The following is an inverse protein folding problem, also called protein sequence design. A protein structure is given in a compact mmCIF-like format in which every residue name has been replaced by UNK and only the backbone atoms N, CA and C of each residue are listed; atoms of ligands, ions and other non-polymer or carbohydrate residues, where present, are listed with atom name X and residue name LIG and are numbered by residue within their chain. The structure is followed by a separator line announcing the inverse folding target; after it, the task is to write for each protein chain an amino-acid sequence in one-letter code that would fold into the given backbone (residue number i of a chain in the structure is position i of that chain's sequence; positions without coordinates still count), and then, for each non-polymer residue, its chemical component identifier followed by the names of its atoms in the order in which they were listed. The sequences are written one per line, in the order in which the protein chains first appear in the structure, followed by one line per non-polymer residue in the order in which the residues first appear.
data_IF_991774533895
#
_entry.id   IF_991774533895
#
_cell.length_a   1.000
_cell.length_b   1.000
_cell.length_c   1.000
_cell.angle_alpha   90.00
_cell.angle_beta   90.00
_cell.angle_gamma   90.00
#
_symmetry.space_group_name_H-M   'P 1'
#
loop_
_entity.id
_entity.type
_entity.pdbx_description
1 polymer ?
#
# COMPACT_ATOMS: atom_id res chain seq x y z
N UNK A 1 -22.92 11.78 5.41
CA UNK A 1 -23.46 10.29 4.64
C UNK A 1 -23.00 10.27 3.14
N UNK A 2 -22.53 8.76 2.32
CA UNK A 2 -22.54 8.49 1.36
C UNK A 2 -23.41 6.85 1.07
N UNK A 3 -23.48 7.47 -0.11
CA UNK A 3 -24.61 5.87 -0.65
C UNK A 3 -24.47 5.74 -2.09
N UNK A 4 -24.86 4.18 -1.95
CA UNK A 4 -24.60 3.86 -3.42
C UNK A 4 -25.51 2.65 -3.46
N UNK A 5 -26.49 2.79 -4.31
CA UNK A 5 -28.15 2.15 -4.34
C UNK A 5 -28.18 2.18 -2.77
N UNK A 6 -28.34 0.84 -2.20
CA UNK A 6 -29.45 0.70 -1.47
C UNK A 6 -28.08 0.75 0.22
N UNK A 7 -27.12 0.96 -0.30
CA UNK A 7 -25.75 0.74 0.80
C UNK A 7 -25.34 1.97 1.18
N UNK A 8 -25.65 2.37 2.53
CA UNK A 8 -25.00 3.82 2.85
C UNK A 8 -23.84 3.38 4.23
N UNK A 9 -23.25 4.28 3.87
CA UNK A 9 -21.88 4.54 4.90
C UNK A 9 -21.75 5.80 5.99
N UNK A 10 -22.36 5.28 7.41
CA UNK A 10 -23.01 6.40 8.34
C UNK A 10 -21.90 5.62 9.49
N UNK A 11 -21.56 6.70 10.24
CA UNK A 11 -21.37 6.68 11.46
C UNK A 11 -22.37 7.19 12.51
N UNK A 12 -23.06 6.23 13.14
CA UNK A 12 -24.13 6.49 13.80
C UNK A 12 -23.98 5.96 15.39
N UNK A 13 -24.87 6.14 16.82
CA UNK A 13 -24.89 5.19 17.78
C UNK A 13 -24.91 3.79 17.90
N UNK A 14 -25.48 3.18 16.60
CA UNK A 14 -25.81 1.99 16.44
C UNK A 14 -25.19 1.01 15.68
N UNK A 15 -24.55 2.14 14.62
CA UNK A 15 -23.12 1.50 14.05
C UNK A 15 -22.34 1.97 13.23
N UNK A 16 -21.28 2.01 13.06
CA UNK A 16 -20.27 2.37 12.43
C UNK A 16 -19.60 1.65 11.36
N UNK A 17 -19.89 2.18 10.30
CA UNK A 17 -19.89 1.89 8.88
C UNK A 17 -19.07 3.06 8.08
N UNK A 18 -17.61 3.56 8.04
CA UNK A 18 -17.04 4.17 7.49
C UNK A 18 -16.46 4.51 6.47
N UNK A 19 -16.52 5.28 5.41
CA UNK A 19 -15.74 4.95 4.24
C UNK A 19 -15.03 5.83 4.46
N UNK A 20 -13.08 5.21 4.03
CA UNK A 20 -11.97 5.49 4.53
C UNK A 20 -11.46 5.92 2.94
N UNK A 21 -10.18 6.16 2.73
CA UNK A 21 -9.68 6.34 1.73
C UNK A 21 -10.38 6.30 0.25
N UNK A 22 -11.10 7.44 0.20
CA UNK A 22 -11.91 7.52 -1.12
C UNK A 22 -11.20 8.56 -2.20
N UNK A 23 -10.92 7.58 -3.12
CA UNK A 23 -9.70 7.84 -4.33
C UNK A 23 -10.96 8.25 -5.28
N UNK A 24 -10.71 9.31 -6.42
CA UNK A 24 -11.13 9.29 -7.97
C UNK A 24 -10.49 10.54 -8.33
N UNK A 25 -10.35 10.25 -9.90
CA UNK A 25 -10.04 11.30 -10.95
C UNK A 25 -10.85 11.62 -12.21
N UNK A 26 -10.74 12.81 -12.39
CA UNK A 26 -11.37 13.28 -13.53
C UNK A 26 -10.08 13.56 -14.68
N UNK A 27 -9.86 12.69 -15.73
CA UNK A 27 -8.54 12.62 -16.86
C UNK A 27 -9.76 13.15 -18.40
N UNK A 28 -9.17 14.41 -18.78
CA UNK A 28 -9.15 13.94 -20.50
C UNK A 28 -7.89 14.20 -21.31
N UNK A 29 -8.80 12.95 -22.14
CA UNK A 29 -7.97 12.29 -23.14
C UNK A 29 -7.81 12.85 -24.19
N UNK A 30 -6.34 13.98 -24.45
CA UNK A 30 -5.61 14.33 -25.62
C UNK A 30 -5.17 13.81 -26.52
N UNK A 31 -5.69 13.14 -27.48
CA UNK A 31 -4.33 12.58 -28.44
C UNK A 31 -3.71 13.80 -29.13
N UNK A 32 -2.57 13.67 -29.13
CA UNK A 32 -1.57 14.75 -30.11
C UNK A 32 -1.17 14.10 -31.09
N UNK A 33 -1.78 14.70 -32.33
CA UNK A 33 -1.90 13.94 -33.32
C UNK A 33 -0.24 14.44 -34.39
N UNK A 34 0.67 13.69 -34.15
CA UNK A 34 1.65 14.25 -34.88
C UNK A 34 1.80 14.32 -36.41
N UNK A 35 0.81 14.92 -36.92
CA UNK A 35 0.84 15.58 -38.66
C UNK A 35 1.86 16.56 -38.71
N UNK A 36 2.95 16.95 -39.66
CA UNK A 36 3.43 17.63 -40.48
C UNK A 36 3.15 18.33 -41.08
N UNK A 37 1.82 18.54 -40.81
CA UNK A 37 1.32 20.02 -42.02
C UNK A 37 0.48 20.67 -41.02
N UNK A 38 0.86 22.19 -41.42
CA UNK A 38 0.57 23.53 -40.95
C UNK A 38 -0.51 24.46 -40.10
N UNK A 39 -1.65 22.54 -39.66
CA UNK A 39 -2.64 22.96 -38.55
C UNK A 39 -2.62 22.18 -37.83
N UNK A 40 -2.29 21.96 -36.85
CA UNK A 40 -3.12 21.32 -35.53
C UNK A 40 -4.23 21.70 -34.87
N UNK A 41 -5.88 20.54 -35.34
CA UNK A 41 -6.34 20.88 -35.06
C UNK A 41 -6.09 19.62 -33.59
N UNK A 42 -6.79 20.25 -32.38
CA UNK A 42 -7.01 19.49 -31.70
C UNK A 42 -8.18 18.62 -31.19
N UNK A 43 -8.35 17.28 -31.77
CA UNK A 43 -9.85 16.70 -31.55
C UNK A 43 -9.60 16.00 -30.18
N UNK A 44 -10.65 16.79 -29.61
CA UNK A 44 -11.02 16.03 -28.58
C UNK A 44 -11.69 14.53 -28.42
N UNK A 45 -10.90 13.88 -28.00
CA UNK A 45 -10.91 12.56 -28.23
C UNK A 45 -11.10 11.90 -26.64
N UNK A 46 -12.21 12.22 -25.81
CA UNK A 46 -12.77 11.35 -25.27
C UNK A 46 -12.87 11.52 -23.67
N UNK A 47 -13.63 11.36 -22.65
CA UNK A 47 -13.24 11.38 -21.52
C UNK A 47 -12.95 9.88 -20.69
N UNK A 48 -11.86 9.69 -19.76
CA UNK A 48 -11.16 8.48 -19.66
C UNK A 48 -12.18 8.24 -18.68
N UNK A 49 -12.64 6.56 -18.31
CA UNK A 49 -13.75 6.28 -17.44
C UNK A 49 -13.24 6.57 -15.83
N UNK A 50 -14.43 7.13 -15.78
CA UNK A 50 -14.54 7.39 -14.31
C UNK A 50 -13.99 6.33 -12.57
N UNK A 51 -12.67 6.50 -12.59
CA UNK A 51 -12.68 5.32 -11.72
C UNK A 51 -12.49 6.28 -9.84
N UNK A 52 -13.35 4.91 -9.95
CA UNK A 52 -13.87 5.55 -8.02
C UNK A 52 -13.09 3.59 -7.43
N UNK A 53 -12.63 4.45 -5.88
CA UNK A 53 -12.15 3.74 -4.93
C UNK A 53 -12.09 3.93 -3.47
N UNK A 54 -11.91 3.14 -2.50
CA UNK A 54 -12.02 3.33 -1.35
C UNK A 54 -11.94 2.13 -0.99
N UNK A 55 -12.40 2.25 0.87
CA UNK A 55 -12.14 0.88 2.22
C UNK A 55 -13.07 1.00 2.83
N UNK A 56 -13.72 0.12 3.47
CA UNK A 56 -14.43 0.31 4.78
C UNK A 56 -14.24 -1.14 5.89
N UNK A 57 -13.99 -0.11 7.03
CA UNK A 57 -13.20 -1.38 7.97
C UNK A 57 -14.61 -1.63 8.65
N UNK A 58 -14.95 -3.33 8.80
CA UNK A 58 -16.13 -3.72 9.55
C UNK A 58 -15.38 -4.37 10.71
N UNK A 59 -16.33 -3.65 11.74
CA UNK A 59 -16.16 -4.22 13.23
C UNK A 59 -17.94 -5.29 14.23
N UNK A 60 -17.64 -6.63 14.03
CA UNK A 60 -18.58 -6.84 15.02
C UNK A 60 -19.19 -6.16 16.01
N UNK A 61 -18.25 -6.14 17.22
CA UNK A 61 -18.35 -5.10 18.36
C UNK A 61 -18.75 -3.72 17.60
N UNK A 62 -19.01 -3.16 15.92
CA UNK A 62 -19.55 -1.77 16.38
C UNK A 62 -20.73 -2.06 15.66
N UNK A 63 -21.62 -3.08 16.26
CA UNK A 63 -23.09 -3.29 15.80
C UNK A 63 -23.07 -3.79 14.32
N UNK A 64 -22.30 -4.14 14.06
CA UNK A 64 -22.05 -4.70 12.14
C UNK A 64 -21.93 -6.51 12.02
N UNK A 65 -23.23 -7.09 11.21
CA UNK A 65 -22.60 -8.32 11.51
C UNK A 65 -21.73 -8.47 9.65
N UNK A 66 -20.27 -8.80 10.16
CA UNK A 66 -19.02 -8.60 9.23
C UNK A 66 -19.83 -9.82 8.18
N UNK A 67 -19.84 -10.79 8.54
CA UNK A 67 -19.90 -12.09 7.49
C UNK A 67 -21.41 -11.30 6.36
N UNK A 68 -22.57 -11.45 7.32
CA UNK A 68 -23.86 -11.01 6.53
C UNK A 68 -23.74 -9.33 5.12
N UNK A 69 -23.13 -8.52 5.80
CA UNK A 69 -22.45 -7.53 5.78
C UNK A 69 -21.74 -7.86 4.04
N UNK A 70 -20.64 -8.95 4.40
CA UNK A 70 -20.44 -9.14 3.32
C UNK A 70 -20.76 -9.86 1.76
N UNK A 71 -21.48 -10.82 2.17
CA UNK A 71 -22.34 -11.28 1.18
C UNK A 71 -23.24 -10.53 0.77
N UNK A 72 -23.67 -9.35 1.13
CA UNK A 72 -24.88 -8.83 0.56
C UNK A 72 -24.21 -7.58 -0.27
N UNK A 73 -22.77 -7.37 -0.36
CA UNK A 73 -22.00 -6.67 -1.24
C UNK A 73 -21.15 -7.99 -2.27
N UNK A 74 -21.12 -8.76 -2.32
CA UNK A 74 -21.11 -10.30 -2.99
C UNK A 74 -22.24 -9.97 -3.91
N UNK A 75 -23.12 -9.82 -3.59
CA UNK A 75 -24.47 -9.70 -4.33
C UNK A 75 -24.96 -8.67 -5.44
N UNK A 76 -23.74 -7.36 -4.94
CA UNK A 76 -23.82 -6.40 -5.65
C UNK A 76 -22.80 -6.09 -6.85
N UNK A 77 -21.88 -6.93 -6.87
CA UNK A 77 -20.71 -7.17 -7.31
C UNK A 77 -21.73 -6.95 -8.95
N UNK A 78 -21.40 -6.38 -9.84
CA UNK A 78 -21.47 -5.90 -11.44
C UNK A 78 -23.04 -4.60 -11.27
N UNK A 79 -23.51 -4.89 -10.12
CA UNK A 79 -24.75 -4.12 -10.43
C UNK A 79 -23.79 -2.50 -10.32
N UNK A 80 -24.97 -1.29 -10.93
CA UNK A 80 -24.28 -0.32 -11.44
C UNK A 80 -25.88 0.56 -10.59
N UNK A 81 -25.23 1.77 -10.11
CA UNK A 81 -25.72 2.84 -9.10
C UNK A 81 -24.89 3.76 -9.17
N UNK A 82 -25.62 5.31 -8.76
CA UNK A 82 -25.34 6.30 -8.81
C UNK A 82 -24.25 6.53 -7.37
N UNK A 83 -23.58 7.11 -6.96
CA UNK A 83 -22.59 7.47 -5.90
C UNK A 83 -23.02 8.70 -5.32
N UNK A 84 -23.66 9.05 -4.08
CA UNK A 84 -23.68 10.10 -3.28
C UNK A 84 -22.78 9.88 -2.06
N UNK A 85 -22.07 11.75 -2.39
CA UNK A 85 -21.60 12.20 -0.80
C UNK A 85 -21.87 13.12 -0.14
N UNK A 86 -22.36 13.28 1.41
CA UNK A 86 -23.07 14.03 1.66
C UNK A 86 -24.62 14.57 1.25
N UNK A 87 -25.10 14.22 0.24
CA UNK A 87 -26.28 14.19 -0.52
C UNK A 87 -26.40 14.77 -1.62
N UNK A 88 -24.76 14.56 -2.20
CA UNK A 88 -24.72 15.52 -3.78
C UNK A 88 -24.41 14.01 -4.58
N UNK A 89 -24.89 14.42 -5.71
CA UNK A 89 -24.31 12.93 -6.32
C UNK A 89 -22.70 13.38 -6.82
N UNK A 90 -21.84 12.21 -7.02
CA UNK A 90 -20.25 12.32 -7.00
C UNK A 90 -20.36 11.36 -8.42
N UNK A 91 -19.53 11.96 -9.30
CA UNK A 91 -19.73 11.49 -10.96
C UNK A 91 -20.93 10.71 -11.40
N UNK A 92 -20.50 10.11 -12.34
CA UNK A 92 -21.41 9.70 -13.50
C UNK A 92 -21.80 8.65 -13.04
N UNK A 93 -22.78 7.66 -13.95
CA UNK A 93 -23.36 6.19 -12.95
C UNK A 93 -22.59 4.87 -12.69
N UNK A 94 -21.68 4.51 -11.84
CA UNK A 94 -21.11 3.18 -11.44
C UNK A 94 -21.45 2.01 -11.51
N UNK A 95 -20.57 1.40 -11.79
CA UNK A 95 -20.73 -0.30 -11.91
C UNK A 95 -19.69 -0.83 -10.79
N UNK A 96 -20.02 -1.48 -9.68
CA UNK A 96 -19.06 -2.69 -8.77
C UNK A 96 -18.68 -3.25 -9.63
N UNK A 97 -17.38 -2.94 -9.86
CA UNK A 97 -16.34 -4.38 -10.55
C UNK A 97 -15.88 -5.28 -9.59
N UNK A 98 -15.30 -4.51 -8.56
CA UNK A 98 -14.52 -5.59 -7.30
C UNK A 98 -15.05 -5.24 -5.98
N UNK A 99 -15.32 -6.17 -4.98
CA UNK A 99 -14.78 -6.27 -3.68
C UNK A 99 -14.40 -7.22 -2.99
N UNK A 100 -13.03 -6.49 -2.46
CA UNK A 100 -12.09 -7.68 -1.74
C UNK A 100 -12.32 -7.18 -0.29
N UNK A 101 -12.12 -8.37 0.22
CA UNK A 101 -12.01 -8.35 1.41
C UNK A 101 -10.48 -8.73 2.25
N UNK A 102 -9.83 -7.82 3.19
CA UNK A 102 -8.67 -8.32 3.71
C UNK A 102 -8.50 -8.05 5.50
N UNK A 103 -7.59 -7.87 5.97
CA UNK A 103 -7.18 -7.76 7.41
C UNK A 103 -8.17 -8.44 8.16
N UNK A 104 -8.73 -9.53 7.91
CA UNK A 104 -9.68 -10.39 8.61
C UNK A 104 -9.31 -10.64 9.96
N UNK A 105 -10.21 -10.86 10.57
CA UNK A 105 -10.31 -11.72 12.37
C UNK A 105 -11.04 -12.44 12.32
N UNK A 106 -10.84 -13.60 13.11
CA UNK A 106 -11.73 -14.86 13.15
C UNK A 106 -11.34 -15.02 14.80
N UNK A 107 -12.51 -15.50 15.57
CA UNK A 107 -12.93 -15.83 16.99
C UNK A 107 -12.26 -17.26 17.00
N UNK A 108 -12.65 -17.76 18.19
CA UNK A 108 -12.38 -19.58 18.25
C UNK A 108 -13.22 -20.37 17.30
N UNK A 109 -14.37 -19.79 17.47
CA UNK A 109 -15.77 -20.36 16.57
C UNK A 109 -15.67 -20.50 14.92
N UNK A 110 -14.82 -19.38 14.42
CA UNK A 110 -14.59 -19.37 13.01
C UNK A 110 -15.61 -17.90 12.28
N UNK A 111 -16.10 -17.09 13.35
CA UNK A 111 -16.56 -16.25 12.87
C UNK A 111 -15.78 -15.20 12.74
N UNK A 112 -16.00 -14.28 11.57
CA UNK A 112 -15.93 -13.39 11.19
C UNK A 112 -16.19 -11.53 12.58
N UNK A 113 -14.80 -11.80 13.12
CA UNK A 113 -15.09 -9.92 14.23
C UNK A 113 -14.32 -8.81 13.15
N UNK A 114 -13.36 -8.68 12.58
CA UNK A 114 -13.35 -7.90 12.12
C UNK A 114 -13.04 -8.03 10.20
N UNK A 115 -13.66 -7.31 9.28
CA UNK A 115 -12.97 -7.05 7.87
C UNK A 115 -12.54 -5.78 7.02
N UNK A 116 -11.44 -5.43 6.49
CA UNK A 116 -11.51 -4.47 5.46
C UNK A 116 -12.20 -5.01 4.15
N UNK A 117 -12.50 -3.98 3.55
CA UNK A 117 -13.13 -4.38 2.50
C UNK A 117 -12.66 -3.02 1.37
N UNK A 118 -12.32 -3.29 0.67
CA UNK A 118 -11.84 -2.74 -0.49
C UNK A 118 -12.58 -2.92 -1.94
N UNK A 119 -13.38 -1.63 -2.45
CA UNK A 119 -14.20 -1.48 -3.70
C UNK A 119 -13.61 -0.28 -4.52
N UNK A 120 -13.72 -1.19 -6.29
CA UNK A 120 -13.11 -0.74 -6.90
C UNK A 120 -14.39 -0.70 -8.07
N UNK A 121 -14.71 1.10 -8.55
CA UNK A 121 -15.98 1.09 -9.26
C UNK A 121 -15.35 1.94 -10.50
N UNK A 122 -16.01 1.33 -11.97
CA UNK A 122 -15.89 2.27 -12.80
C UNK A 122 -17.01 2.68 -13.56
N UNK A 123 -16.86 3.73 -14.33
CA UNK A 123 -17.90 4.28 -14.90
C UNK A 123 -18.74 3.17 -15.69
N UNK A 124 -19.76 3.03 -15.27
CA UNK A 124 -21.00 2.16 -16.24
C UNK A 124 -21.30 2.82 -17.94
N UNK A 125 -20.30 2.11 -18.64
CA UNK A 125 -20.83 2.69 -20.45
C UNK A 125 -21.44 1.03 -20.83
N UNK A 126 -23.03 1.45 -21.27
CA UNK A 126 -23.67 0.16 -22.00
C UNK A 126 -23.25 0.04 -23.23
N UNK A 127 -22.52 0.66 -24.22
CA UNK A 127 -21.26 -0.14 -25.06
C UNK A 127 -20.42 -1.07 -25.01
N UNK A 128 -19.56 -0.40 -23.43
CA UNK A 128 -18.36 -1.43 -23.29
C UNK A 128 -18.68 -2.72 -22.41
N UNK A 129 -20.13 -3.04 -21.86
CA UNK A 129 -20.20 -3.94 -21.00
C UNK A 129 -20.04 -5.29 -21.05
N UNK A 130 -20.31 -6.24 -22.10
CA UNK A 130 -20.08 -7.28 -22.02
C UNK A 130 -18.48 -7.94 -22.24
N UNK A 131 -18.13 -7.52 -21.19
CA UNK A 131 -16.42 -8.30 -20.67
C UNK A 131 -16.46 -9.12 -19.44
N UNK A 132 -16.73 -10.27 -19.61
CA UNK A 132 -16.86 -10.86 -19.29
C UNK A 132 -15.94 -11.31 -17.43
N UNK A 133 -16.81 -11.52 -16.30
CA UNK A 133 -16.01 -11.46 -14.93
C UNK A 133 -14.76 -12.86 -15.19
N UNK A 134 -13.50 -11.74 -15.56
CA UNK A 134 -11.97 -12.63 -15.04
C UNK A 134 -11.59 -12.95 -13.75
N UNK A 135 -12.53 -14.32 -13.96
CA UNK A 135 -12.07 -15.03 -12.33
C UNK A 135 -10.38 -15.29 -12.13
N UNK A 136 -9.84 -14.41 -12.27
CA UNK A 136 -7.95 -14.19 -11.80
C UNK A 136 -8.16 -14.38 -10.45
N UNK A 137 -8.54 -15.78 -9.38
CA UNK A 137 -8.22 -15.29 -8.31
C UNK A 137 -6.81 -15.39 -7.80
N UNK A 138 -6.63 -14.62 -6.98
CA UNK A 138 -4.91 -14.80 -6.26
C UNK A 138 -4.18 -13.71 -6.54
N UNK A 139 -4.20 -12.54 -6.30
CA UNK A 139 -3.09 -11.57 -6.34
C UNK A 139 -3.83 -10.57 -5.38
N UNK A 140 -4.05 -10.74 -4.04
CA UNK A 140 -4.73 -10.13 -3.17
C UNK A 140 -3.02 -9.30 -1.83
N UNK A 141 -2.52 -8.21 -2.73
CA UNK A 141 -1.20 -7.33 -2.41
C UNK A 141 -2.02 -6.64 -1.05
N UNK A 142 -1.82 -7.24 0.38
CA UNK A 142 -2.69 -6.26 1.13
C UNK A 142 -1.96 -4.79 1.12
N UNK A 143 -2.92 -3.95 0.82
CA UNK A 143 -3.00 -2.38 0.80
C UNK A 143 -3.17 -1.91 2.65
N UNK A 144 -2.09 -2.44 3.32
CA UNK A 144 -1.69 -1.60 4.29
C UNK A 144 -1.94 -0.24 4.40
N UNK A 145 -3.25 0.92 4.35
CA UNK A 145 -3.00 1.81 4.81
C UNK A 145 -3.40 1.88 6.27
N UNK A 146 -2.07 2.05 6.92
CA UNK A 146 -2.13 3.10 8.42
C UNK A 146 -1.06 3.78 7.74
N UNK A 147 -1.18 5.40 7.81
CA UNK A 147 -0.19 6.31 7.72
C UNK A 147 0.70 5.93 8.78
N UNK A 148 1.85 5.62 8.55
CA UNK A 148 3.13 5.91 8.77
C UNK A 148 4.23 6.57 7.94
N UNK A 149 4.62 7.33 7.77
CA UNK A 149 5.46 8.44 7.28
C UNK A 149 6.44 7.48 6.34
N UNK A 150 6.29 6.89 4.69
CA UNK A 150 7.43 6.15 4.12
C UNK A 150 8.08 7.12 3.38
N UNK A 151 9.33 6.94 3.97
CA UNK A 151 10.73 7.23 3.39
C UNK A 151 10.92 6.49 2.12
N UNK A 152 10.57 7.49 1.00
CA UNK A 152 10.80 6.10 -0.27
C UNK A 152 11.57 5.09 -0.59
N UNK A 153 11.54 4.09 -0.31
CA UNK A 153 12.08 3.08 -0.68
C UNK A 153 12.11 2.30 -1.60
N UNK A 154 13.41 2.63 -3.00
CA UNK A 154 13.20 2.14 -4.42
C UNK A 154 13.76 0.58 -4.35
N UNK A 155 12.67 -0.26 -4.83
CA UNK A 155 12.69 -1.58 -4.77
C UNK A 155 13.50 -2.39 -6.14
N UNK A 156 14.89 -2.19 -5.54
CA UNK A 156 15.89 -2.10 -6.68
C UNK A 156 17.08 -3.36 -5.62
N UNK A 157 17.43 -4.15 -5.04
CA UNK A 157 17.80 -4.54 -4.27
C UNK A 157 17.57 -6.12 -3.93
N UNK A 158 16.72 -7.14 -4.64
CA UNK A 158 16.27 -8.32 -4.06
C UNK A 158 17.18 -9.87 -4.99
N UNK A 159 18.39 -9.40 -4.87
CA UNK A 159 19.11 -10.79 -5.46
C UNK A 159 20.69 -10.21 -4.49
N UNK A 160 21.18 -9.65 -3.67
CA UNK A 160 22.35 -9.76 -3.22
C UNK A 160 22.79 -11.05 -1.88
N UNK A 161 23.31 -12.41 -2.44
CA UNK A 161 24.00 -13.61 -2.10
C UNK A 161 24.69 -13.12 -0.49
N UNK A 162 24.12 -13.17 0.65
CA UNK A 162 24.44 -12.96 1.83
C UNK A 162 26.06 -12.83 2.10
N UNK A 163 26.86 -12.22 1.64
CA UNK A 163 28.48 -12.45 1.69
C UNK A 163 29.01 -12.11 3.68
N UNK A 164 29.66 -12.96 3.90
CA UNK A 164 29.95 -13.43 5.18
C UNK A 164 30.72 -12.54 5.42
N UNK A 165 31.01 -11.49 6.57
CA UNK A 165 32.10 -10.71 6.71
C UNK A 165 33.28 -11.25 7.57
N UNK A 166 34.34 -11.55 7.53
CA UNK A 166 35.35 -11.41 8.05
C UNK A 166 36.45 -10.95 8.61
N UNK A 167 36.90 -11.09 9.67
CA UNK A 167 38.23 -10.48 10.55
C UNK A 167 39.44 -9.85 9.17
N UNK A 168 39.83 -8.88 9.36
CA UNK A 168 40.70 -7.98 8.11
C UNK A 168 39.37 -7.43 6.91
N UNK A 169 38.21 -7.92 7.04
CA UNK A 169 37.60 -6.89 5.94
C UNK A 169 37.38 -5.54 5.77
N UNK A 170 36.93 -5.04 4.99
CA UNK A 170 36.94 -3.77 5.19
C UNK A 170 35.22 -3.22 4.91
N UNK A 171 34.63 -2.22 6.37
CA UNK A 171 33.25 -2.64 6.03
C UNK A 171 32.89 -1.07 6.47
N UNK A 172 31.99 -0.69 5.99
CA UNK A 172 31.35 0.89 6.25
C UNK A 172 30.06 0.30 7.49
N UNK A 173 30.03 0.94 8.81
CA UNK A 173 28.69 1.20 9.67
C UNK A 173 27.52 1.79 8.94
N UNK A 174 26.38 1.05 8.72
CA UNK A 174 25.34 1.68 8.52
C UNK A 174 24.80 2.09 9.95
N UNK A 175 24.57 1.82 10.65
CA UNK A 175 24.07 2.15 12.12
C UNK A 175 23.89 3.35 12.45
N UNK A 176 23.07 3.28 13.77
CA UNK A 176 23.27 4.76 14.40
C UNK A 176 23.50 4.84 15.27
N UNK A 177 23.87 4.16 15.85
CA UNK A 177 24.81 3.87 17.32
C UNK A 177 25.37 3.05 17.26
N UNK A 178 26.83 3.06 18.44
CA UNK A 178 27.89 2.04 18.54
C UNK A 178 26.81 0.90 19.51
N UNK A 179 27.74 -0.01 19.35
CA UNK A 179 27.39 -1.35 20.54
C UNK A 179 27.59 -0.83 21.91
N UNK A 180 27.90 0.38 21.92
CA UNK A 180 28.51 1.08 23.28
C UNK A 180 27.08 1.98 23.82
N UNK A 181 26.49 2.32 22.61
CA UNK A 181 25.21 3.19 22.84
C UNK A 181 25.56 4.46 22.20
N UNK A 182 26.67 4.95 22.01
CA UNK A 182 27.29 6.47 21.73
C UNK A 182 26.36 6.37 20.05
N UNK A 183 25.86 7.78 19.95
CA UNK A 183 25.79 8.13 18.54
C UNK A 183 26.66 8.08 17.26
N UNK A 184 26.90 7.04 16.43
CA UNK A 184 27.83 6.84 15.40
C UNK A 184 27.95 8.45 14.40
N UNK A 185 28.99 9.03 14.91
CA UNK A 185 29.19 10.38 13.36
C UNK A 185 29.19 10.12 12.41
N UNK A 186 28.59 10.94 11.49
CA UNK A 186 28.55 11.02 10.00
C UNK A 186 30.00 10.48 9.32
N UNK A 187 31.39 11.07 9.61
CA UNK A 187 32.34 11.04 9.44
C UNK A 187 32.93 9.27 9.37
N UNK A 188 32.31 8.73 10.68
CA UNK A 188 32.58 7.28 10.62
C UNK A 188 31.82 6.48 9.65
N UNK A 189 30.56 7.16 9.57
CA UNK A 189 30.08 6.16 8.24
C UNK A 189 30.28 6.53 6.83
N UNK A 190 30.85 7.77 6.56
CA UNK A 190 31.47 7.77 5.32
C UNK A 190 32.68 6.81 4.77
N UNK A 191 33.84 7.16 6.14
CA UNK A 191 34.75 6.38 5.99
C UNK A 191 34.72 4.89 5.98
N UNK A 192 35.66 4.00 5.37
CA UNK A 192 35.25 2.28 5.53
C UNK A 192 36.91 2.18 6.41
N UNK A 193 36.32 1.30 7.40
CA UNK A 193 36.73 0.50 8.59
C UNK A 193 37.07 -0.85 8.62
N UNK A 194 38.66 -1.55 8.73
CA UNK A 194 38.83 -2.50 8.58
C UNK A 194 38.45 -3.37 10.07
N UNK A 195 37.77 -4.43 10.01
CA UNK A 195 37.35 -5.37 10.75
C UNK A 195 38.59 -6.27 11.38
N UNK A 196 38.50 -5.79 12.59
CA UNK A 196 39.65 -6.11 13.66
C UNK A 196 39.09 -7.35 14.39
N UNK A 197 37.43 -7.49 15.13
CA UNK A 197 37.47 -8.53 15.79
C UNK A 197 36.10 -8.75 15.09
N UNK A 198 35.38 -10.08 15.45
CA UNK A 198 34.17 -10.52 15.83
C UNK A 198 33.52 -11.06 16.67
N UNK A 199 32.30 -10.72 17.03
CA UNK A 199 31.77 -11.79 18.05
C UNK A 199 30.47 -12.06 17.88
N UNK A 200 30.57 -13.01 17.24
CA UNK A 200 29.17 -13.21 16.16
C UNK A 200 28.16 -13.48 17.29
N UNK A 201 28.21 -14.27 18.55
CA UNK A 201 27.53 -14.64 19.63
C UNK A 201 26.77 -13.71 20.14
N UNK A 202 27.24 -12.54 20.27
CA UNK A 202 26.68 -11.25 20.82
C UNK A 202 26.58 -10.03 19.37
N UNK A 203 26.49 -10.42 18.10
CA UNK A 203 26.27 -9.50 17.00
C UNK A 203 26.95 -8.23 17.33
N UNK A 204 28.14 -8.28 17.57
CA UNK A 204 29.18 -7.23 17.80
C UNK A 204 30.78 -7.37 16.47
N UNK A 205 30.82 -6.40 15.96
CA UNK A 205 32.09 -6.31 15.45
C UNK A 205 32.71 -4.87 15.89
N UNK A 206 34.11 -5.00 15.91
CA UNK A 206 35.06 -4.00 16.17
C UNK A 206 35.38 -3.91 15.20
N UNK A 207 35.75 -1.92 14.81
CA UNK A 207 36.41 -1.70 13.48
C UNK A 207 37.75 -1.13 14.06
N UNK A 208 38.47 -0.88 13.04
CA UNK A 208 39.79 -0.52 13.14
C UNK A 208 40.68 0.15 14.90
N UNK A 209 40.51 -1.51 14.96
CA UNK A 209 41.85 -1.35 16.33
C UNK A 209 42.89 -1.85 15.52
N UNK A 210 43.88 -1.09 16.38
CA UNK A 210 44.51 -0.15 17.07
C UNK A 210 44.28 1.02 16.54
N UNK A 211 44.64 1.26 15.51
CA UNK A 211 45.02 2.67 14.96
C UNK A 211 43.72 3.51 14.36
N UNK A 212 42.65 3.24 14.78
CA UNK A 212 41.24 3.68 14.10
C UNK A 212 40.12 3.79 15.39
N UNK A 213 38.95 3.88 14.44
CA UNK A 213 37.56 3.91 15.49
C UNK A 213 37.65 3.37 16.75
N UNK A 214 38.51 1.92 16.70
CA UNK A 214 38.35 1.34 18.43
C UNK A 214 36.95 1.00 18.79
N UNK A 215 36.17 0.83 17.91
CA UNK A 215 34.84 0.99 18.51
C UNK A 215 34.15 -0.32 18.19
N UNK A 216 33.01 -1.15 18.61
CA UNK A 216 32.23 -1.99 18.62
C UNK A 216 30.81 -1.63 17.85
N UNK A 217 30.39 -2.23 16.75
CA UNK A 217 29.00 -1.69 16.14
C UNK A 217 28.39 -2.97 15.63
N UNK A 218 27.44 -2.48 15.56
CA UNK A 218 26.75 -4.37 15.33
C UNK A 218 26.83 -5.21 13.95
N UNK A 219 26.60 -5.80 14.24
CA UNK A 219 27.63 -7.12 12.59
C UNK A 219 26.43 -6.96 11.89
N UNK A 220 25.08 -6.55 12.27
CA UNK A 220 23.94 -6.76 11.41
C UNK A 220 23.63 -4.94 10.79
N UNK A 221 24.74 -4.10 11.63
CA UNK A 221 24.37 -2.85 10.81
C UNK A 221 25.51 -2.45 9.78
N UNK A 222 26.41 -3.23 9.65
CA UNK A 222 27.93 -3.19 8.56
C UNK A 222 27.37 -3.71 7.34
N UNK A 223 28.06 -3.26 6.46
CA UNK A 223 28.33 -3.32 5.27
C UNK A 223 29.44 -3.50 4.56
N UNK A 224 29.93 -4.57 3.86
CA UNK A 224 31.15 -4.85 3.25
C UNK A 224 31.22 -3.62 1.97
N UNK A 225 32.67 -3.15 2.28
CA UNK A 225 32.77 -1.78 1.43
C UNK A 225 34.23 -1.47 0.44
#
# INVERSE_FOLDING_TARGET
MAQWGSKKWAVSSKQVVALEGLAFSYEQVADENTSTEDKKTTNERGTELFPLSFTTVLHSGAGVDVWAEIQSWKALVTKVNYFYLGGKKLGPKLQLRKVAVSNTKVDGKGRLLLATLSFTFKEYDPATTSVKVSTTALNVKASTASKSVKKTTNTAAKKAAKKTIKVGDYVKPTGSRYATGQKIPNWVKQRKHRVSQIKSSQNKVLLGHPNGINSWVYLSEVTLA
#
